data_IF_816955478858
#
_entry.id   IF_816955478858
#
_cell.length_a   1.000
_cell.length_b   1.000
_cell.length_c   1.000
_cell.angle_alpha   90.00
_cell.angle_beta   90.00
_cell.angle_gamma   90.00
#
_symmetry.space_group_name_H-M   'P 1'
#
loop_
_entity.id
_entity.type
_entity.pdbx_description
1 polymer ?
#
# COMPACT_ATOMS: atom_id res chain seq x y z
N UNK A 1 -6.95 7.39 -1.55
CA UNK A 1 -7.88 8.49 -2.50
C UNK A 1 -8.46 6.70 -2.62
N UNK A 2 -9.51 7.03 -3.41
CA UNK A 2 -10.76 5.91 -4.04
C UNK A 2 -10.24 5.58 -5.42
N UNK A 3 -9.97 4.49 -5.91
CA UNK A 3 -9.71 4.15 -7.28
C UNK A 3 -11.15 4.50 -8.35
N UNK A 4 -11.22 4.62 -9.01
CA UNK A 4 -12.57 4.14 -10.06
C UNK A 4 -13.04 3.35 -10.12
N UNK A 5 -12.77 2.04 -9.21
CA UNK A 5 -13.76 0.83 -9.07
C UNK A 5 -14.04 1.05 -7.97
N UNK A 6 -14.04 2.33 -7.06
CA UNK A 6 -14.54 2.39 -5.76
C UNK A 6 -13.33 1.79 -4.53
N UNK A 7 -12.66 1.38 -5.03
CA UNK A 7 -11.40 0.67 -4.12
C UNK A 7 -10.07 1.13 -3.40
N UNK A 8 -9.51 0.86 -2.34
CA UNK A 8 -8.07 1.59 -2.50
C UNK A 8 -6.98 0.59 -2.71
N UNK A 9 -6.29 1.02 -3.44
CA UNK A 9 -4.98 0.75 -3.83
C UNK A 9 -3.87 1.65 -2.98
N UNK A 10 -2.80 1.07 -2.06
CA UNK A 10 -1.76 1.75 -1.91
C UNK A 10 -0.62 1.60 -1.97
N UNK A 11 0.15 2.80 -2.11
CA UNK A 11 1.98 2.41 -2.58
C UNK A 11 3.28 2.95 -1.32
N UNK A 12 3.54 2.45 -1.56
CA UNK A 12 4.57 3.02 -0.41
C UNK A 12 6.35 2.92 -0.51
N UNK A 13 6.81 3.35 -0.43
CA UNK A 13 8.59 3.47 -0.50
C UNK A 13 9.81 4.00 0.69
N UNK A 14 10.68 3.45 0.72
CA UNK A 14 11.70 3.78 1.85
C UNK A 14 12.76 3.68 1.48
N UNK A 15 13.94 4.66 1.82
CA UNK A 15 15.12 3.86 1.25
C UNK A 15 16.07 4.78 2.33
N UNK A 16 17.49 3.89 2.81
CA UNK A 16 18.64 4.17 3.51
C UNK A 16 19.49 5.22 2.79
N UNK A 17 19.66 6.21 2.89
CA UNK A 17 20.59 7.44 2.28
C UNK A 17 22.26 7.02 2.77
N UNK A 18 22.55 5.88 3.75
CA UNK A 18 23.80 5.27 3.72
C UNK A 18 23.87 3.88 3.60
N UNK A 19 23.23 3.30 3.47
CA UNK A 19 23.39 1.79 2.91
C UNK A 19 22.98 2.19 1.24
N UNK A 20 21.90 2.72 1.07
CA UNK A 20 21.73 2.24 -0.75
C UNK A 20 20.13 1.18 -0.73
N UNK A 21 20.21 0.70 0.54
CA UNK A 21 19.03 -0.42 0.33
C UNK A 21 17.68 0.52 0.43
N UNK A 22 16.62 0.07 -0.34
CA UNK A 22 15.20 0.59 -0.48
C UNK A 22 14.20 -0.57 -0.37
N UNK A 23 13.18 -0.14 -0.29
CA UNK A 23 12.20 -1.47 0.16
C UNK A 23 10.85 -0.26 -0.48
N UNK A 24 10.27 -1.12 -1.45
CA UNK A 24 8.41 -0.72 -1.79
C UNK A 24 7.64 -1.75 -1.95
N UNK A 25 6.61 -1.35 -1.85
CA UNK A 25 5.12 -2.21 -2.12
C UNK A 25 4.17 -1.29 -3.03
N UNK A 26 3.45 -1.80 -3.64
CA UNK A 26 2.33 -1.14 -4.67
C UNK A 26 1.46 -1.73 -4.95
N UNK A 27 0.18 -1.55 -5.01
CA UNK A 27 -0.99 -1.59 -5.09
C UNK A 27 -1.55 -2.69 -4.28
N UNK A 28 -1.15 -2.54 -2.62
CA UNK A 28 -1.38 -3.55 -1.95
C UNK A 28 -2.59 -2.69 -1.17
N UNK A 29 -3.66 -3.17 -0.97
CA UNK A 29 -5.37 -2.94 -0.30
C UNK A 29 -5.16 -3.73 1.17
N UNK A 30 -4.55 -4.63 1.50
CA UNK A 30 -4.94 -4.60 3.20
C UNK A 30 -3.78 -4.65 4.04
N UNK A 31 -3.34 -3.94 3.62
CA UNK A 31 -2.22 -3.68 4.75
C UNK A 31 -2.19 -1.82 5.36
N UNK A 32 -2.53 -2.47 6.73
CA UNK A 32 -2.16 -1.16 7.17
C UNK A 32 -1.75 0.70 7.22
N UNK A 33 -0.62 -0.17 7.27
CA UNK A 33 0.56 0.90 7.05
C UNK A 33 1.73 0.51 5.89
N UNK A 34 1.36 0.68 4.60
CA UNK A 34 1.98 0.48 3.53
C UNK A 34 3.71 0.71 3.42
N UNK A 35 4.79 1.70 4.32
CA UNK A 35 5.37 2.39 4.97
C UNK A 35 6.15 1.37 5.36
N UNK A 36 5.51 0.92 6.41
CA UNK A 36 5.68 -0.57 7.54
C UNK A 36 6.10 -1.81 6.62
N UNK A 37 5.36 -2.17 5.25
CA UNK A 37 5.47 -3.19 4.88
C UNK A 37 6.82 -3.02 3.95
N UNK A 38 6.65 -1.80 3.21
CA UNK A 38 8.05 -1.36 2.36
C UNK A 38 9.16 -1.43 3.16
N UNK A 39 9.67 -1.21 4.31
CA UNK A 39 10.64 -1.80 5.76
C UNK A 39 10.76 -2.66 5.44
N UNK A 40 9.60 -3.46 5.58
CA UNK A 40 9.97 -5.18 5.59
C UNK A 40 10.48 -5.27 4.37
N UNK A 41 10.21 -5.11 3.36
CA UNK A 41 11.09 -5.15 1.81
C UNK A 41 12.49 -5.03 2.15
N UNK A 42 12.74 -4.29 2.40
CA UNK A 42 14.26 -3.74 2.38
C UNK A 42 14.51 -4.34 3.18
N UNK A 43 14.49 -4.71 4.68
CA UNK A 43 15.12 -5.71 5.36
C UNK A 43 15.01 -7.01 5.63
N UNK A 44 13.70 -7.49 5.08
CA UNK A 44 13.39 -8.73 5.43
C UNK A 44 13.52 -9.64 3.61
N UNK A 45 14.09 -9.13 2.77
CA UNK A 45 13.67 -10.16 1.83
C UNK A 45 14.99 -9.50 0.76
N UNK A 46 15.27 -10.24 -0.21
CA UNK A 46 16.12 -9.85 -1.67
C UNK A 46 15.84 -8.64 -2.28
N UNK A 47 14.91 -8.28 -2.24
CA UNK A 47 14.39 -7.64 -3.48
C UNK A 47 14.10 -6.05 -2.84
N UNK A 48 13.97 -5.21 -3.94
CA UNK A 48 13.74 -3.77 -3.67
C UNK A 48 11.86 -2.95 -3.62
N UNK A 49 11.31 -4.18 -4.51
CA UNK A 49 9.55 -3.80 -4.69
C UNK A 49 9.42 -4.90 -5.11
N UNK A 50 7.81 -4.97 -4.23
CA UNK A 50 6.93 -5.96 -4.34
C UNK A 50 5.66 -5.46 -4.47
N UNK A 51 4.88 -6.12 -5.08
CA UNK A 51 3.39 -5.66 -5.47
C UNK A 51 2.09 -6.38 -5.39
N UNK A 52 0.73 -6.00 -5.48
CA UNK A 52 -0.37 -6.43 -5.00
C UNK A 52 -0.23 -7.65 -4.22
N UNK A 53 -0.74 -8.96 -4.50
CA UNK A 53 -0.91 -9.88 -3.33
C UNK A 53 0.32 -10.86 -3.16
N UNK A 54 1.25 -10.44 -3.49
CA UNK A 54 2.44 -11.15 -3.34
C UNK A 54 3.04 -10.22 -2.03
N UNK A 55 3.32 -8.93 -2.38
CA UNK A 55 3.21 -7.98 -1.09
C UNK A 55 2.96 -8.10 -0.03
N UNK A 56 1.85 -8.73 -0.10
CA UNK A 56 0.71 -8.42 1.34
C UNK A 56 1.34 -10.24 1.55
N UNK A 57 1.24 -10.79 0.63
CA UNK A 57 1.72 -12.31 1.53
C UNK A 57 2.87 -12.48 2.35
N UNK A 58 3.70 -12.00 1.85
CA UNK A 58 5.44 -11.35 2.30
C UNK A 58 5.21 -10.53 3.20
N UNK A 59 4.58 -9.77 3.49
CA UNK A 59 3.96 -8.48 4.48
C UNK A 59 3.40 -9.48 5.98
N UNK A 60 2.23 -10.47 5.45
CA UNK A 60 1.94 -11.63 6.48
C UNK A 60 2.74 -12.56 7.28
N UNK A 61 3.78 -13.16 6.08
CA UNK A 61 4.64 -13.84 6.42
C UNK A 61 5.69 -13.28 7.65
N UNK A 62 5.87 -12.36 7.46
CA UNK A 62 6.72 -11.54 8.36
C UNK A 62 6.03 -10.95 9.44
N UNK A 63 4.79 -11.09 9.69
CA UNK A 63 4.04 -10.93 10.85
C UNK A 63 2.99 -9.91 10.65
N UNK A 64 2.88 -9.02 9.73
CA UNK A 64 1.74 -7.87 9.33
C UNK A 64 0.68 -8.69 9.50
N UNK A 65 -0.53 -7.68 10.43
CA UNK A 65 -2.14 -8.10 10.29
C UNK A 65 -2.87 -7.72 8.89
N UNK A 66 -3.43 -8.31 8.55
CA UNK A 66 -4.24 -8.55 6.87
C UNK A 66 -5.44 -7.53 7.49
N UNK A 67 -5.62 -6.18 6.90
CA UNK A 67 -6.99 -5.40 7.65
C UNK A 67 -7.97 -5.60 6.37
N UNK A 68 -8.86 -5.18 6.45
CA UNK A 68 -10.03 -4.94 5.17
C UNK A 68 -9.73 -3.57 4.15
N UNK A 69 -10.26 -3.88 3.56
CA UNK A 69 -9.69 -2.03 2.57
C UNK A 69 -10.48 -1.46 3.27
N UNK A 70 -11.81 -1.54 3.57
CA UNK A 70 -12.67 -0.61 4.06
C UNK A 70 -12.40 0.17 5.09
N UNK A 71 -10.73 -0.32 5.83
CA UNK A 71 -10.37 0.56 7.19
C UNK A 71 -9.90 1.78 6.36
N UNK A 72 -9.82 2.25 5.34
CA UNK A 72 -9.44 3.38 4.46
C UNK A 72 -10.50 3.91 4.10
N UNK A 73 -11.64 3.69 3.50
CA UNK A 73 -12.81 4.54 3.23
C UNK A 73 -13.26 5.51 4.61
N UNK A 74 -13.70 7.04 3.68
CA UNK A 74 -13.86 7.69 4.09
C UNK A 74 -14.45 8.77 3.56
N UNK A 75 -15.87 9.39 4.05
CA UNK A 75 -16.98 9.98 3.75
C UNK A 75 -16.54 10.88 2.48
N UNK A 76 -15.21 12.10 2.99
CA UNK A 76 -14.97 12.85 2.61
C UNK A 76 -14.25 12.34 1.11
N UNK A 77 -13.63 11.61 1.15
CA UNK A 77 -12.74 10.87 -0.18
C UNK A 77 -13.84 10.64 -1.12
N UNK A 78 -14.94 9.92 0.08
CA UNK A 78 -16.19 8.87 -1.38
C UNK A 78 -16.74 10.75 -2.20
N UNK A 79 -16.95 11.42 -1.36
CA UNK A 79 -17.15 12.66 -2.23
C UNK A 79 -16.45 13.63 -3.37
N UNK A 80 -15.03 13.34 -2.88
CA UNK A 80 -14.43 13.81 -3.94
C UNK A 80 -14.08 12.75 -5.23
N UNK A 81 -14.48 11.44 -5.05
CA UNK A 81 -14.65 10.83 -6.13
C UNK A 81 -15.55 10.87 -6.92
N UNK A 82 -17.25 11.30 -6.55
CA UNK A 82 -18.30 11.42 -6.91
C UNK A 82 -18.34 12.80 -7.75
N UNK A 83 -17.52 14.12 -6.85
CA UNK A 83 -17.06 15.17 -7.90
C UNK A 83 -16.30 15.19 -9.23
N UNK A 84 -15.18 13.95 -8.95
CA UNK A 84 -13.76 13.97 -9.84
C UNK A 84 -14.88 13.13 -11.31
N UNK A 85 -16.07 12.20 -11.01
CA UNK A 85 -17.04 11.13 -12.17
C UNK A 85 -18.19 12.37 -12.90
N UNK A 86 -18.28 13.76 -12.43
CA UNK A 86 -19.53 14.35 -12.57
C UNK A 86 -18.28 15.73 -13.53
N UNK A 87 -16.99 15.61 -13.33
CA UNK A 87 -16.25 16.41 -13.60
C UNK A 87 -15.73 16.12 -15.13
N UNK A 88 -16.22 14.56 -15.88
CA UNK A 88 -15.31 14.13 -16.93
C UNK A 88 -16.49 13.64 -17.97
#
# INVERSE_FOLDING_TARGET
MYTRDETHELDACVMDGVTLKAGAVAGVSHLRNPVLAARLVMEQSPHVLLTGAGAEQFAQDCGMERVSADLFSTPARYEQLLEARTAA
#
